data_IF_239920439812
#
_entry.id   IF_239920439812
#
_cell.length_a   1.000
_cell.length_b   1.000
_cell.length_c   1.000
_cell.angle_alpha   90.00
_cell.angle_beta   90.00
_cell.angle_gamma   90.00
#
_symmetry.space_group_name_H-M   'P 1'
#
loop_
_entity.id
_entity.type
_entity.pdbx_description
1 polymer ?
#
# COMPACT_ATOMS: atom_id res chain seq x y z
N UNK A 1 7.02 -13.07 3.35
CA UNK A 1 6.20 -11.92 3.66
C UNK A 1 5.08 -11.68 4.23
N UNK A 2 4.40 -11.52 4.82
CA UNK A 2 2.93 -11.31 5.72
C UNK A 2 1.94 -10.33 5.32
N UNK A 3 1.50 -10.56 5.24
CA UNK A 3 -0.08 -8.94 5.26
C UNK A 3 -1.28 -9.47 6.52
N UNK A 4 -1.26 -8.23 6.93
CA UNK A 4 -2.69 -8.22 8.44
C UNK A 4 -3.52 -7.28 7.97
N UNK A 5 -4.77 -7.31 7.75
CA UNK A 5 -5.73 -6.47 7.96
C UNK A 5 -6.60 -6.61 9.45
N UNK A 6 -7.12 -5.52 10.16
CA UNK A 6 -8.19 -5.27 11.02
C UNK A 6 -8.98 -4.16 10.86
N UNK A 7 -10.08 -4.45 10.89
CA UNK A 7 -11.20 -3.15 10.25
C UNK A 7 -12.27 -3.32 10.33
N UNK A 8 -13.09 -2.77 9.85
CA UNK A 8 -14.63 -3.09 9.35
C UNK A 8 -15.28 -2.46 8.37
N UNK A 9 -16.43 -3.01 7.56
CA UNK A 9 -16.40 -2.97 6.28
C UNK A 9 -18.19 -2.26 7.06
N UNK A 10 -18.88 -1.75 5.47
CA UNK A 10 -20.33 -1.29 6.05
C UNK A 10 -20.63 -0.44 4.39
N UNK A 11 -21.50 -0.71 4.14
CA UNK A 11 -22.00 0.15 2.96
C UNK A 11 -23.06 1.41 3.50
N UNK A 12 -23.00 1.75 5.14
CA UNK A 12 -23.33 2.79 5.09
C UNK A 12 -22.30 3.87 5.43
N UNK A 13 -22.47 5.00 4.96
CA UNK A 13 -21.39 6.20 4.87
C UNK A 13 -21.41 6.93 6.31
N UNK A 14 -22.45 6.91 6.78
CA UNK A 14 -22.43 7.94 8.00
C UNK A 14 -21.98 6.58 9.12
N UNK A 15 -21.74 5.53 9.08
CA UNK A 15 -21.42 4.63 9.78
C UNK A 15 -19.81 4.64 9.68
N UNK A 16 -19.42 4.75 8.62
CA UNK A 16 -18.12 4.80 8.40
C UNK A 16 -17.13 5.96 8.76
N UNK A 17 -17.99 7.06 8.25
CA UNK A 17 -17.53 8.44 9.22
C UNK A 17 -17.85 8.38 10.56
N UNK A 18 -18.30 8.04 11.34
CA UNK A 18 -18.59 8.30 12.87
C UNK A 18 -17.58 6.95 13.13
N UNK A 19 -17.40 6.14 12.50
CA UNK A 19 -16.16 5.20 12.79
C UNK A 19 -14.56 6.04 12.60
N UNK A 20 -14.29 7.02 11.79
CA UNK A 20 -13.17 7.56 11.60
C UNK A 20 -13.18 8.88 12.64
N UNK A 21 -13.91 9.54 13.30
CA UNK A 21 -14.31 10.47 14.01
C UNK A 21 -13.98 9.77 15.26
N UNK A 22 -14.35 8.34 15.71
CA UNK A 22 -14.37 7.87 17.17
C UNK A 22 -12.87 7.74 17.12
N UNK A 23 -12.38 6.38 16.41
CA UNK A 23 -11.15 6.15 16.32
C UNK A 23 -9.82 6.82 15.19
N UNK A 24 -9.17 7.40 16.31
CA UNK A 24 -8.47 8.72 15.47
C UNK A 24 -6.96 8.12 14.44
N UNK A 25 -6.72 6.75 14.56
CA UNK A 25 -5.89 6.56 13.69
C UNK A 25 -6.19 5.07 12.90
N UNK A 26 -7.75 5.45 12.39
CA UNK A 26 -8.04 4.53 11.25
C UNK A 26 -8.31 5.30 10.24
N UNK A 27 -8.02 4.71 9.08
CA UNK A 27 -8.37 5.22 7.36
C UNK A 27 -9.74 4.54 6.84
N UNK A 28 -10.30 5.50 6.36
CA UNK A 28 -11.45 5.28 5.79
C UNK A 28 -11.48 5.44 4.43
N UNK A 29 -11.56 3.63 3.58
CA UNK A 29 -11.66 4.31 2.18
C UNK A 29 -13.35 4.22 1.27
N UNK A 30 -13.90 4.42 0.86
CA UNK A 30 -14.48 4.29 -0.13
C UNK A 30 -14.30 3.02 -1.42
N UNK A 31 -15.13 1.75 -1.39
CA UNK A 31 -14.70 0.88 -2.69
C UNK A 31 -15.93 0.86 -3.72
N UNK A 32 -15.95 0.88 -4.85
CA UNK A 32 -16.58 1.00 -5.42
C UNK A 32 -16.46 -0.22 -7.02
N UNK A 33 -15.25 -0.87 -6.84
CA UNK A 33 -14.87 -1.87 -7.83
C UNK A 33 -14.98 -3.65 -7.54
N UNK A 34 -14.83 -3.32 -6.62
CA UNK A 34 -15.85 -5.16 -6.30
C UNK A 34 -17.04 -4.78 -5.40
N UNK A 35 -17.29 -3.97 -4.83
CA UNK A 35 -18.55 -3.41 -3.96
C UNK A 35 -18.73 -2.14 -3.92
N UNK A 36 -19.95 -1.55 -3.35
CA UNK A 36 -20.07 0.03 -3.22
C UNK A 36 -20.41 0.20 -1.80
N UNK A 37 -19.19 0.77 -1.25
CA UNK A 37 -19.22 0.76 0.28
C UNK A 37 -17.80 1.14 0.45
N UNK A 38 -17.76 1.33 2.10
CA UNK A 38 -16.80 1.46 2.92
C UNK A 38 -15.80 0.43 4.09
N UNK A 39 -14.52 0.98 3.68
CA UNK A 39 -13.81 -0.10 4.61
C UNK A 39 -12.95 1.12 5.47
N UNK A 40 -13.03 0.49 6.69
CA UNK A 40 -12.24 1.48 7.64
C UNK A 40 -11.36 0.61 8.19
N UNK A 41 -9.92 0.74 8.23
CA UNK A 41 -8.90 0.08 8.25
C UNK A 41 -8.12 0.45 9.82
N UNK A 42 -7.87 -0.35 10.57
CA UNK A 42 -6.97 -0.12 12.07
C UNK A 42 -5.66 0.18 11.97
N UNK A 43 -4.99 0.78 12.37
CA UNK A 43 -3.35 0.68 12.28
C UNK A 43 -2.71 -0.46 12.13
N UNK A 44 -1.80 -0.88 11.68
CA UNK A 44 -0.78 -1.94 11.91
C UNK A 44 0.07 -1.59 12.68
N UNK A 45 1.47 -2.26 13.59
CA UNK A 45 2.58 -2.09 13.86
C UNK A 45 3.49 -1.89 12.77
N UNK A 46 2.71 -3.07 11.42
CA UNK A 46 3.62 -2.79 10.43
C UNK A 46 3.91 -1.50 9.61
N UNK A 47 2.82 -0.16 10.05
CA UNK A 47 2.50 1.02 10.11
C UNK A 47 3.70 1.70 10.88
N UNK A 48 4.16 1.38 11.74
CA UNK A 48 4.79 2.14 12.42
C UNK A 48 6.18 1.99 12.09
N UNK A 49 6.84 3.42 12.23
CA UNK A 49 8.40 3.95 12.18
C UNK A 49 9.61 3.45 13.06
N UNK A 50 10.24 2.29 12.30
CA UNK A 50 11.09 1.72 13.39
C UNK A 50 11.94 2.63 14.49
N UNK A 51 11.46 4.01 14.22
CA UNK A 51 12.20 5.08 15.46
C UNK A 51 10.62 5.06 16.58
N UNK A 52 9.66 5.19 16.01
CA UNK A 52 8.61 4.79 17.20
C UNK A 52 8.90 4.55 18.51
N UNK A 53 8.60 4.73 19.36
CA UNK A 53 9.04 4.03 20.56
C UNK A 53 7.96 2.68 20.88
N UNK A 54 8.07 2.05 22.10
CA UNK A 54 7.15 1.53 22.88
C UNK A 54 5.64 1.93 22.91
N UNK A 55 5.96 2.63 23.29
CA UNK A 55 4.49 3.71 23.74
C UNK A 55 3.53 3.81 22.61
N UNK A 56 4.07 3.70 21.04
CA UNK A 56 3.60 4.16 20.01
C UNK A 56 2.94 2.53 19.29
N UNK A 57 3.80 1.61 19.69
CA UNK A 57 2.88 0.11 19.72
C UNK A 57 2.27 -0.21 20.35
N UNK A 58 2.10 0.20 22.03
CA UNK A 58 1.07 0.29 22.53
C UNK A 58 0.02 1.05 22.01
N UNK A 59 -0.17 2.54 21.43
CA UNK A 59 -1.27 3.16 21.27
C UNK A 59 -1.85 2.84 20.01
N UNK A 60 -1.05 1.93 19.06
CA UNK A 60 -2.08 1.38 18.02
C UNK A 60 -2.79 -0.26 18.27
N UNK A 61 -2.26 -0.96 19.31
CA UNK A 61 -2.62 -1.98 19.58
C UNK A 61 -3.61 -1.95 20.72
N UNK A 62 -3.92 -0.66 21.32
CA UNK A 62 -4.81 -0.26 21.93
C UNK A 62 -6.06 0.07 21.13
N UNK A 63 -5.49 1.00 20.10
CA UNK A 63 -6.63 1.47 19.06
C UNK A 63 -7.44 0.48 18.42
N UNK A 64 -7.08 -0.78 18.04
CA UNK A 64 -6.85 -2.20 17.58
C UNK A 64 -8.28 -2.75 18.17
N UNK A 65 -8.04 -2.54 19.76
CA UNK A 65 -8.63 -3.15 20.88
C UNK A 65 -10.08 -2.42 20.79
N UNK A 66 -9.91 -0.61 21.31
CA UNK A 66 -11.06 0.47 20.96
C UNK A 66 -11.77 -0.22 19.86
N UNK A 67 -11.40 -0.46 18.66
CA UNK A 67 -12.14 -0.70 17.99
C UNK A 67 -13.37 -1.70 18.21
N UNK A 68 -12.54 -2.77 18.14
CA UNK A 68 -13.34 -4.16 18.78
C UNK A 68 -14.61 -4.34 19.41
N UNK A 69 -13.97 -3.04 20.55
CA UNK A 69 -15.03 -3.16 21.87
C UNK A 69 -15.95 -2.35 21.80
N UNK A 70 -15.92 -1.35 20.50
CA UNK A 70 -16.46 -0.13 20.49
C UNK A 70 -17.45 -0.43 19.55
N UNK A 71 -17.23 -1.74 18.59
CA UNK A 71 -17.90 -1.87 17.17
C UNK A 71 -19.38 -2.28 17.67
N UNK A 72 -19.83 -2.63 18.31
CA UNK A 72 -21.42 -2.43 19.14
C UNK A 72 -21.79 -1.37 19.46
N UNK A 73 -21.41 -0.66 20.48
CA UNK A 73 -22.18 0.68 20.34
C UNK A 73 -21.96 1.80 19.07
N UNK A 74 -21.13 1.36 18.33
CA UNK A 74 -21.17 1.87 17.02
C UNK A 74 -22.67 1.13 15.77
N UNK A 75 -22.35 0.18 16.22
CA UNK A 75 -23.53 -0.31 15.21
C UNK A 75 -24.98 -0.21 16.19
N UNK A 76 -25.29 0.01 17.49
CA UNK A 76 -26.30 0.48 18.12
C UNK A 76 -26.63 1.70 17.90
N UNK A 77 -26.10 2.82 17.22
CA UNK A 77 -26.54 4.24 17.05
C UNK A 77 -26.75 3.98 15.46
N UNK A 78 -26.28 3.22 14.96
CA UNK A 78 -26.74 3.04 13.22
C UNK A 78 -27.21 1.54 12.82
N UNK A 79 -28.78 1.51 13.99
CA UNK A 79 -29.66 -0.05 13.56
C UNK A 79 -29.63 -0.18 12.67
N UNK A 80 -30.02 0.30 11.41
CA UNK A 80 -29.66 -0.07 9.86
C UNK A 80 -28.62 -0.72 9.24
N UNK A 81 -27.30 -0.44 9.92
CA UNK A 81 -26.39 -0.73 9.51
C UNK A 81 -25.55 -1.84 9.86
N UNK A 82 -25.27 -2.46 8.91
CA UNK A 82 -24.69 -3.85 9.16
C UNK A 82 -23.42 -3.56 9.13
N UNK A 83 -22.19 -3.91 9.93
CA UNK A 83 -21.14 -3.90 10.98
C UNK A 83 -20.32 -4.86 10.39
N UNK A 84 -19.60 -4.91 9.41
CA UNK A 84 -18.56 -6.61 9.44
C UNK A 84 -17.48 -5.92 9.95
N UNK A 85 -17.13 -6.96 11.38
CA UNK A 85 -15.21 -6.74 11.59
C UNK A 85 -14.88 -7.87 10.60
N UNK A 86 -13.40 -7.54 10.22
CA UNK A 86 -12.63 -8.47 9.81
C UNK A 86 -11.11 -8.86 10.09
N UNK A 87 -10.52 -9.60 10.18
CA UNK A 87 -9.44 -9.65 10.65
C UNK A 87 -8.67 -10.68 10.12
N UNK A 88 -7.52 -10.41 8.88
CA UNK A 88 -6.75 -11.06 8.26
C UNK A 88 -5.31 -11.49 8.42
N UNK A 89 -4.92 -12.36 8.39
CA UNK A 89 -3.20 -12.80 8.77
C UNK A 89 -3.11 -13.67 7.57
N UNK A 90 -2.57 -13.09 6.67
CA UNK A 90 -1.76 -13.97 5.79
C UNK A 90 -0.14 -14.01 5.91
N UNK A 91 0.14 -15.11 5.45
CA UNK A 91 1.33 -15.71 5.99
C UNK A 91 1.90 -16.98 5.23
N UNK A 92 3.19 -16.16 4.17
CA UNK A 92 3.62 -17.43 3.23
C UNK A 92 2.62 -18.21 2.29
N UNK A 93 1.81 -17.19 1.79
CA UNK A 93 0.53 -17.53 1.08
C UNK A 93 -0.78 -18.67 1.61
N UNK A 94 -0.96 -18.27 2.74
CA UNK A 94 -1.73 -19.07 3.39
C UNK A 94 -2.51 -17.57 4.31
N UNK A 95 -3.63 -17.35 4.02
CA UNK A 95 -4.96 -16.08 4.77
C UNK A 95 -5.74 -17.09 5.77
N UNK A 96 -6.12 -16.11 7.34
CA UNK A 96 -6.32 -16.89 7.80
C UNK A 96 -7.50 -15.96 8.29
N UNK A 97 -8.89 -15.97 7.81
CA UNK A 97 -9.22 -15.21 7.91
C UNK A 97 -10.64 -15.17 9.46
N UNK A 98 -11.13 -14.21 10.07
CA UNK A 98 -11.81 -14.09 11.58
C UNK A 98 -11.90 -12.99 11.28
N UNK A 99 -13.92 -12.98 11.82
CA UNK A 99 -14.42 -11.64 12.17
C UNK A 99 -15.58 -11.69 13.09
N UNK A 100 -16.78 -10.61 12.87
CA UNK A 100 -18.19 -11.05 13.17
C UNK A 100 -18.79 -9.60 12.55
N UNK A 101 -20.50 -10.16 12.89
CA UNK A 101 -21.30 -9.54 12.07
C UNK A 101 -22.14 -8.75 13.44
N UNK A 102 -22.11 -6.95 13.16
CA UNK A 102 -23.03 -6.60 14.29
C UNK A 102 -24.38 -5.81 13.71
N UNK A 103 -25.50 -5.89 14.02
CA UNK A 103 -26.12 -5.10 13.70
C UNK A 103 -27.32 -4.35 14.98
N UNK A 104 -27.68 -3.55 14.93
CA UNK A 104 -28.22 -3.03 15.95
C UNK A 104 -27.81 -3.01 17.87
N UNK A 105 -26.50 -3.18 17.42
CA UNK A 105 -25.73 -3.52 18.89
C UNK A 105 -25.85 -4.76 19.46
N UNK A 106 -26.25 -5.55 18.08
CA UNK A 106 -25.71 -6.92 18.82
C UNK A 106 -25.29 -7.92 17.67
N UNK A 107 -24.56 -8.82 18.18
CA UNK A 107 -23.91 -9.89 17.18
C UNK A 107 -24.57 -10.74 16.64
N UNK A 108 -24.83 -10.74 15.25
CA UNK A 108 -25.41 -11.65 14.68
C UNK A 108 -24.99 -12.98 13.79
N UNK A 109 -23.45 -12.81 13.38
CA UNK A 109 -22.69 -13.47 13.34
C UNK A 109 -21.51 -13.72 14.31
N UNK A 110 -20.41 -14.98 13.89
CA UNK A 110 -19.19 -14.92 14.75
C UNK A 110 -18.27 -15.76 14.05
N UNK A 111 -16.88 -15.30 13.59
CA UNK A 111 -16.03 -16.54 12.54
C UNK A 111 -14.62 -16.44 13.71
N UNK A 112 -14.87 -17.24 14.42
CA UNK A 112 -13.26 -16.97 15.72
C UNK A 112 -12.57 -18.48 15.88
N UNK A 113 -13.22 -19.98 15.23
CA UNK A 113 -12.53 -20.69 15.26
C UNK A 113 -10.97 -21.06 14.92
N UNK A 114 -10.30 -21.18 15.91
CA UNK A 114 -8.60 -21.23 15.29
C UNK A 114 -8.92 -22.61 14.59
N UNK A 115 -9.42 -23.70 14.81
CA UNK A 115 -9.59 -25.14 13.80
C UNK A 115 -10.35 -25.09 12.31
N UNK A 116 -10.83 -24.28 12.02
CA UNK A 116 -11.89 -23.91 11.20
C UNK A 116 -11.39 -22.89 10.35
N UNK A 117 -10.89 -22.92 9.06
CA UNK A 117 -10.87 -21.94 8.28
C UNK A 117 -12.12 -21.30 7.67
N UNK A 118 -12.47 -19.78 7.89
CA UNK A 118 -13.45 -19.27 8.01
C UNK A 118 -13.26 -18.94 6.13
N UNK A 119 -14.34 -19.74 5.24
CA UNK A 119 -14.12 -18.79 3.70
C UNK A 119 -14.54 -17.09 4.02
N UNK A 120 -13.71 -16.40 3.57
CA UNK A 120 -13.80 -15.00 3.32
C UNK A 120 -15.31 -14.56 2.40
N UNK A 121 -15.70 -14.94 1.84
CA UNK A 121 -17.08 -14.79 1.12
C UNK A 121 -18.04 -15.32 1.94
N UNK A 122 -17.91 -16.22 3.12
CA UNK A 122 -19.13 -16.22 3.69
C UNK A 122 -19.01 -14.92 4.98
N UNK A 123 -17.72 -14.31 5.41
CA UNK A 123 -17.51 -13.10 5.90
C UNK A 123 -18.29 -11.50 5.52
N UNK A 124 -18.34 -11.59 4.40
CA UNK A 124 -18.40 -10.95 3.12
C UNK A 124 -19.59 -10.42 2.75
N UNK A 125 -20.31 -11.89 2.40
CA UNK A 125 -21.83 -12.12 2.04
C UNK A 125 -22.90 -10.98 2.59
N UNK A 126 -22.90 -11.06 3.84
CA UNK A 126 -24.32 -10.02 3.99
C UNK A 126 -23.89 -8.48 3.53
N UNK A 127 -23.13 -8.68 3.30
CA UNK A 127 -22.79 -7.04 2.21
C UNK A 127 -23.18 -6.87 1.13
N UNK A 128 -23.39 -8.17 0.54
CA UNK A 128 -23.37 -8.54 -1.16
C UNK A 128 -22.06 -8.52 -1.66
N UNK A 129 -21.07 -8.71 -1.29
CA UNK A 129 -19.70 -9.03 -1.87
C UNK A 129 -19.85 -10.08 -2.38
N UNK A 130 -19.58 -10.27 -3.88
CA UNK A 130 -19.09 -11.50 -4.54
C UNK A 130 -17.59 -11.54 -4.88
N UNK A 131 -17.17 -12.53 -4.08
CA UNK A 131 -15.44 -13.08 -4.75
C UNK A 131 -15.57 -14.09 -5.96
N UNK A 132 -14.92 -13.61 -6.78
CA UNK A 132 -14.52 -14.69 -7.90
C UNK A 132 -14.07 -16.08 -7.48
N UNK A 133 -13.32 -16.93 -8.31
CA UNK A 133 -12.93 -18.06 -8.07
C UNK A 133 -11.83 -18.51 -7.36
N UNK A 134 -10.79 -17.35 -7.35
CA UNK A 134 -9.40 -16.85 -6.67
C UNK A 134 -9.72 -16.06 -5.21
N UNK A 135 -11.07 -15.86 -4.96
CA UNK A 135 -11.27 -15.68 -3.58
C UNK A 135 -10.62 -14.10 -3.20
N UNK A 136 -10.73 -13.44 -4.12
CA UNK A 136 -9.46 -12.01 -4.49
C UNK A 136 -10.60 -11.23 -3.98
N UNK A 137 -9.52 -10.58 -2.86
CA UNK A 137 -10.40 -8.80 -2.12
C UNK A 137 -9.87 -8.20 -1.97
N UNK A 138 -9.63 -7.47 -3.35
CA UNK A 138 -8.42 -5.58 -3.63
C UNK A 138 -7.99 -5.56 -2.09
N UNK A 139 -9.35 -5.08 -1.51
CA UNK A 139 -9.39 -4.13 -0.29
C UNK A 139 -7.90 -4.73 0.50
N UNK A 140 -7.83 -6.36 0.77
CA UNK A 140 -7.03 -7.07 1.75
C UNK A 140 -5.81 -7.26 0.90
N UNK A 141 -5.35 -6.29 0.05
CA UNK A 141 -4.29 -6.21 -0.79
C UNK A 141 -2.70 -5.05 -0.23
N UNK A 142 -2.03 -5.76 0.10
CA UNK A 142 -1.14 -4.62 0.29
C UNK A 142 -0.74 -3.88 -0.37
N UNK A 143 -0.36 -2.52 -0.03
CA UNK A 143 -0.20 -1.38 -0.89
C UNK A 143 -1.82 -0.63 -0.83
N UNK A 144 -2.94 -1.33 -0.50
CA UNK A 144 -4.36 -0.73 -1.01
C UNK A 144 -4.49 0.14 -0.60
N UNK A 145 -4.19 0.46 0.53
CA UNK A 145 -4.56 2.21 1.58
C UNK A 145 -2.98 2.95 1.16
N UNK A 146 -2.10 2.23 0.68
CA UNK A 146 -1.18 3.46 0.19
C UNK A 146 -1.33 4.26 -0.89
N UNK A 147 -1.49 3.41 -2.27
CA UNK A 147 -1.78 4.14 -3.35
C UNK A 147 -2.78 5.35 -3.55
N UNK A 148 -3.69 5.84 -2.62
CA UNK A 148 -4.52 6.60 -2.67
C UNK A 148 -3.90 8.12 -2.18
N UNK A 149 -2.48 7.49 -0.94
CA UNK A 149 -1.71 8.45 -0.61
C UNK A 149 -0.25 9.14 -1.86
N UNK A 150 -0.66 7.54 -2.38
CA UNK A 150 0.41 8.56 -4.35
C UNK A 150 -0.57 9.63 -5.06
N UNK A 151 -2.17 8.56 -4.85
CA UNK A 151 -2.82 10.12 -5.77
C UNK A 151 -3.30 10.96 -5.18
N UNK A 152 -2.82 11.45 -4.20
CA UNK A 152 -3.84 12.38 -3.29
C UNK A 152 -2.63 13.57 -3.20
N UNK A 153 -1.28 12.89 -3.75
CA UNK A 153 -0.23 14.26 -3.57
C UNK A 153 -0.22 14.79 -5.13
N UNK A 154 -0.89 15.99 -4.94
CA UNK A 154 -0.36 17.08 -5.67
C UNK A 154 0.39 16.96 -6.13
N UNK A 155 1.16 16.16 -7.49
CA UNK A 155 2.27 16.83 -7.83
C UNK A 155 3.04 17.91 -8.07
N UNK A 156 4.06 18.29 -7.71
CA UNK A 156 4.34 19.38 -7.90
C UNK A 156 4.40 19.57 -9.84
N UNK A 157 4.28 20.55 -9.97
CA UNK A 157 4.44 20.98 -11.58
C UNK A 157 5.41 20.23 -12.07
N UNK A 158 5.54 19.04 -13.17
CA UNK A 158 6.48 18.38 -13.97
C UNK A 158 7.73 19.21 -13.74
N UNK A 159 8.72 19.14 -13.30
CA UNK A 159 9.76 20.16 -13.61
C UNK A 159 10.65 19.08 -14.20
N UNK A 160 10.99 19.31 -15.53
CA UNK A 160 12.22 18.80 -16.50
C UNK A 160 13.32 18.99 -15.46
N UNK A 161 14.16 17.82 -14.52
CA UNK A 161 14.57 17.60 -13.63
C UNK A 161 15.79 16.97 -14.44
N UNK A 162 17.04 17.37 -14.72
CA UNK A 162 18.21 16.83 -15.33
C UNK A 162 18.47 15.61 -14.49
N UNK A 163 19.03 14.86 -14.80
CA UNK A 163 19.66 13.89 -13.79
C UNK A 163 21.18 14.17 -13.62
N UNK A 164 21.64 13.67 -12.59
CA UNK A 164 23.07 14.43 -12.13
C UNK A 164 23.58 12.88 -12.95
N UNK A 165 24.75 13.20 -13.93
CA UNK A 165 25.86 12.36 -14.65
C UNK A 165 26.30 11.17 -13.32
N UNK A 166 26.95 11.49 -12.13
CA UNK A 166 27.22 10.73 -11.25
C UNK A 166 25.98 9.93 -10.83
N UNK A 167 24.78 10.09 -10.31
CA UNK A 167 24.00 9.46 -9.56
C UNK A 167 23.30 8.44 -10.86
N UNK A 168 23.62 8.65 -12.61
CA UNK A 168 22.89 7.71 -12.88
C UNK A 168 24.32 6.54 -13.16
N UNK A 169 25.54 7.03 -13.06
CA UNK A 169 26.65 5.94 -12.98
C UNK A 169 26.55 5.46 -11.66
N UNK A 170 26.56 5.63 -10.88
CA UNK A 170 26.17 5.16 -9.60
C UNK A 170 25.33 3.65 -9.64
N UNK A 171 23.84 4.34 -10.02
CA UNK A 171 22.77 3.73 -10.33
C UNK A 171 22.65 2.32 -10.88
N UNK A 172 23.83 2.74 -12.19
CA UNK A 172 24.34 1.63 -13.14
C UNK A 172 25.02 0.40 -12.23
N UNK A 173 25.48 1.02 -11.55
CA UNK A 173 26.15 0.20 -10.67
C UNK A 173 25.51 -0.68 -9.69
N UNK A 174 24.11 -0.66 -9.63
CA UNK A 174 23.24 -0.72 -8.44
C UNK A 174 23.55 -0.39 -7.17
N UNK A 175 23.92 0.37 -7.32
CA UNK A 175 24.41 1.16 -5.57
C UNK A 175 24.62 2.51 -5.54
N UNK A 176 23.70 3.10 -4.78
CA UNK A 176 23.47 4.71 -4.80
C UNK A 176 23.78 4.64 -3.32
N UNK A 177 24.71 5.10 -2.44
CA UNK A 177 25.43 5.94 -1.09
C UNK A 177 24.62 6.89 -1.23
N UNK A 178 24.29 7.26 0.41
CA UNK A 178 23.67 8.06 0.43
C UNK A 178 24.57 9.33 1.15
N UNK A 179 26.05 9.55 1.55
CA UNK A 179 26.85 10.80 1.08
C UNK A 179 26.93 11.08 -0.27
N UNK A 180 26.82 10.50 -1.06
CA UNK A 180 26.95 10.24 -2.73
C UNK A 180 25.49 11.40 -3.33
N UNK A 181 24.56 10.99 -2.45
CA UNK A 181 23.42 11.90 -3.20
C UNK A 181 22.94 13.18 -2.32
N UNK A 182 23.52 12.90 -0.87
CA UNK A 182 23.66 14.36 -0.37
C UNK A 182 24.33 15.40 -0.88
N UNK A 183 25.59 14.86 -1.74
CA UNK A 183 26.12 15.98 -1.85
C UNK A 183 25.85 16.36 -3.25
N UNK A 184 25.46 15.59 -4.31
CA UNK A 184 24.78 15.93 -5.30
C UNK A 184 23.81 16.72 -5.10
N UNK A 185 22.84 16.32 -3.87
CA UNK A 185 21.55 17.27 -3.80
C UNK A 185 21.93 18.57 -2.95
N UNK A 186 22.88 18.81 -2.53
CA UNK A 186 23.72 19.76 -2.27
C UNK A 186 24.23 20.25 -3.87
N UNK A 187 24.63 20.14 -4.39
CA UNK A 187 25.55 20.54 -5.42
C UNK A 187 24.42 21.32 -6.42
N UNK A 188 23.24 20.83 -6.30
CA UNK A 188 21.97 21.05 -7.39
C UNK A 188 20.60 21.75 -6.55
N UNK A 189 21.31 22.01 -5.30
CA UNK A 189 20.62 22.98 -4.87
C UNK A 189 18.79 22.27 -4.49
N UNK A 190 18.54 21.00 -4.36
CA UNK A 190 17.11 20.17 -4.45
C UNK A 190 17.81 19.30 -2.92
N UNK A 191 16.30 18.57 -2.71
CA UNK A 191 16.42 17.78 -1.86
C UNK A 191 16.93 16.27 -2.61
N UNK A 192 17.72 15.34 -1.59
CA UNK A 192 17.24 13.90 -1.92
C UNK A 192 16.73 13.22 -2.32
N UNK A 193 15.37 13.11 -2.10
CA UNK A 193 14.01 13.64 -2.37
C UNK A 193 13.63 13.12 -4.18
N UNK A 194 13.83 14.69 -3.93
CA UNK A 194 13.36 15.25 -5.49
C UNK A 194 14.17 14.56 -6.95
N UNK A 195 15.76 14.13 -6.21
CA UNK A 195 16.83 13.47 -7.05
C UNK A 195 16.51 12.35 -7.41
N UNK A 196 15.82 11.63 -6.50
CA UNK A 196 15.27 10.17 -6.63
C UNK A 196 14.41 10.15 -7.26
N UNK A 197 12.73 10.85 -7.54
CA UNK A 197 12.18 11.08 -8.26
C UNK A 197 12.56 11.47 -9.52
N UNK A 198 13.24 12.14 -9.87
CA UNK A 198 13.92 12.26 -11.25
C UNK A 198 14.69 11.23 -11.74
N UNK A 199 15.26 10.60 -11.18
CA UNK A 199 15.84 9.49 -11.37
C UNK A 199 15.14 8.62 -11.90
N UNK A 200 13.95 8.41 -10.95
CA UNK A 200 12.76 7.18 -11.53
C UNK A 200 11.65 8.02 -12.68
N UNK A 201 11.72 8.85 -12.91
CA UNK A 201 11.17 9.45 -14.21
C UNK A 201 12.22 9.33 -15.70
N UNK A 202 13.36 9.30 -15.10
CA UNK A 202 14.40 9.28 -16.20
C UNK A 202 14.35 7.86 -16.36
N UNK A 203 14.56 6.98 -15.14
CA UNK A 203 13.98 5.43 -15.89
C UNK A 203 13.17 5.01 -16.17
N UNK A 204 11.64 5.62 -16.10
CA UNK A 204 10.46 4.87 -16.45
C UNK A 204 10.21 5.63 -18.22
N UNK A 205 11.16 6.30 -18.59
CA UNK A 205 11.16 7.53 -19.75
C UNK A 205 11.58 6.47 -20.89
N UNK A 206 13.21 6.36 -20.03
CA UNK A 206 14.30 5.43 -21.16
C UNK A 206 13.49 3.99 -21.42
N UNK A 207 13.26 3.44 -20.21
CA UNK A 207 12.07 1.99 -20.92
C UNK A 207 11.30 2.04 -21.57
N UNK A 208 10.30 3.08 -21.18
CA UNK A 208 9.42 3.26 -22.49
C UNK A 208 9.75 3.17 -23.53
N UNK A 209 10.87 3.78 -23.86
CA UNK A 209 11.11 4.37 -25.45
C UNK A 209 11.83 3.22 -25.91
N UNK A 210 12.01 1.91 -25.38
CA UNK A 210 12.54 1.20 -25.36
C UNK A 210 14.76 1.56 -25.55
N UNK A 211 14.92 2.57 -24.70
CA UNK A 211 16.47 3.25 -24.80
C UNK A 211 17.08 2.49 -23.45
N UNK A 212 16.44 1.98 -22.83
CA UNK A 212 16.93 1.00 -21.50
C UNK A 212 16.38 -0.20 -21.35
N UNK A 213 16.94 -1.34 -20.91
CA UNK A 213 16.93 -2.74 -21.35
C UNK A 213 15.93 -3.01 -19.92
N UNK A 214 15.56 -3.96 -19.49
CA UNK A 214 14.35 -4.07 -18.52
C UNK A 214 15.54 -4.60 -17.30
N UNK A 215 16.97 -5.32 -17.38
CA UNK A 215 17.23 -5.05 -16.49
C UNK A 215 18.11 -4.13 -15.69
N UNK A 216 18.32 -3.45 -16.82
CA UNK A 216 19.04 -2.15 -16.52
C UNK A 216 18.17 -1.04 -16.11
N UNK A 217 17.13 -0.69 -16.10
CA UNK A 217 15.87 -0.47 -15.45
C UNK A 217 15.67 -0.57 -13.98
N UNK A 218 15.31 -2.29 -13.86
CA UNK A 218 15.26 -2.55 -12.81
C UNK A 218 16.30 -2.53 -11.57
N UNK A 219 18.00 -2.63 -12.48
CA UNK A 219 18.98 -2.50 -11.45
C UNK A 219 19.02 -0.98 -10.98
N UNK A 220 18.56 0.26 -11.75
CA UNK A 220 18.73 1.22 -11.46
C UNK A 220 17.74 1.71 -10.03
N UNK A 221 16.23 0.90 -10.58
CA UNK A 221 14.98 1.38 -9.22
C UNK A 221 15.79 0.91 -8.22
N UNK A 222 16.12 -0.39 -7.78
CA UNK A 222 16.90 -1.28 -6.99
C UNK A 222 17.65 -0.34 -6.17
N UNK A 223 18.65 0.14 -6.76
CA UNK A 223 19.30 1.28 -6.42
C UNK A 223 19.17 2.40 -6.01
N UNK A 224 18.20 2.83 -6.56
CA UNK A 224 17.26 3.96 -5.39
C UNK A 224 16.62 3.90 -4.48
N UNK A 225 15.87 2.44 -4.64
CA UNK A 225 14.99 2.48 -3.02
C UNK A 225 15.96 1.71 -2.22
N UNK A 226 17.01 0.82 -2.13
CA UNK A 226 18.31 0.77 -1.38
C UNK A 226 18.35 2.36 -0.24
N UNK A 227 18.89 3.23 -1.40
CA UNK A 227 19.31 4.00 -0.93
C UNK A 227 18.04 4.75 -0.06
N UNK A 228 16.81 5.05 -0.59
CA UNK A 228 15.96 5.99 -0.14
C UNK A 228 15.33 4.96 1.25
N UNK A 229 15.77 4.12 1.37
CA UNK A 229 15.29 2.74 2.42
C UNK A 229 16.12 2.85 3.76
N UNK A 230 17.45 3.79 3.48
CA UNK A 230 19.14 3.34 4.07
C UNK A 230 18.45 4.64 5.02
N UNK A 231 18.97 4.10 6.71
CA UNK A 231 19.13 4.85 7.63
C UNK A 231 19.35 6.44 8.05
N UNK A 232 20.42 6.58 7.26
CA UNK A 232 20.82 7.96 6.93
C UNK A 232 20.18 8.84 6.18
N UNK A 233 18.93 8.13 5.19
CA UNK A 233 18.08 8.96 4.33
C UNK A 233 16.79 8.87 5.28
N UNK A 234 16.52 8.31 5.92
CA UNK A 234 15.59 8.19 6.56
C UNK A 234 15.96 8.96 7.90
N UNK A 235 16.84 9.28 8.04
CA UNK A 235 16.98 10.08 9.32
C UNK A 235 16.50 11.77 9.18
N UNK A 236 16.75 11.83 7.56
CA UNK A 236 17.13 13.39 7.08
C UNK A 236 15.53 13.72 6.74
N UNK A 237 14.87 12.78 6.19
CA UNK A 237 13.98 12.91 5.80
C UNK A 237 12.51 12.21 6.00
N UNK A 238 12.64 11.63 7.37
CA UNK A 238 11.51 11.00 7.75
C UNK A 238 10.95 10.04 7.78
N UNK A 239 11.59 8.81 7.04
CA UNK A 239 11.37 7.80 6.11
C UNK A 239 10.54 8.04 4.63
N UNK A 240 10.80 9.16 4.74
CA UNK A 240 9.61 9.78 3.45
C UNK A 240 10.47 8.95 2.07
N UNK A 241 9.33 7.92 1.37
CA UNK A 241 9.99 7.13 0.16
C UNK A 241 9.48 7.92 -0.79
N UNK A 242 10.00 8.39 -2.34
CA UNK A 242 9.66 9.55 -2.71
C UNK A 242 8.54 8.34 -3.51
N UNK A 243 7.02 8.91 -3.48
CA UNK A 243 5.87 8.37 -4.19
C UNK A 243 6.14 7.74 -5.88
N UNK A 244 6.98 8.71 -6.60
CA UNK A 244 7.46 8.17 -7.81
C UNK A 244 8.35 6.84 -7.77
N UNK A 245 9.34 7.27 -6.70
CA UNK A 245 10.09 6.20 -7.05
C UNK A 245 9.83 4.78 -6.24
N UNK A 246 8.82 5.00 -5.50
CA UNK A 246 8.28 3.60 -4.97
C UNK A 246 7.49 2.75 -6.19
N UNK A 247 6.69 4.04 -6.57
CA UNK A 247 5.81 3.04 -7.85
C UNK A 247 6.41 2.62 -8.82
N UNK A 248 7.60 3.39 -9.30
CA UNK A 248 8.18 2.84 -10.54
C UNK A 248 9.06 1.71 -10.19
N UNK A 249 9.67 1.47 -9.27
CA UNK A 249 10.54 0.64 -8.04
C UNK A 249 9.34 -0.68 -8.31
N UNK A 250 8.64 -0.83 -7.58
CA UNK A 250 7.32 -1.73 -7.91
C UNK A 250 6.68 -1.92 -8.70
N UNK A 251 6.74 -1.31 -9.93
CA UNK A 251 6.39 -1.85 -11.46
C UNK A 251 7.64 -2.53 -11.76
N UNK A 252 8.90 -2.65 -11.86
CA UNK A 252 9.39 -3.75 -12.16
C UNK A 252 9.98 -5.05 -11.21
N UNK A 253 9.76 -4.50 -9.63
CA UNK A 253 9.64 -5.66 -9.22
C UNK A 253 8.56 -6.81 -9.12
N UNK A 254 7.34 -6.38 -9.35
CA UNK A 254 6.11 -7.18 -10.30
C UNK A 254 6.74 -7.75 -11.71
N UNK A 255 7.40 -7.04 -12.23
CA UNK A 255 7.30 -7.50 -13.78
C UNK A 255 8.77 -8.93 -13.68
N UNK A 256 9.51 -9.05 -11.96
CA UNK A 256 10.62 -10.47 -12.05
C UNK A 256 10.63 -11.62 -12.06
N UNK A 257 8.88 -11.82 -11.61
CA UNK A 257 8.45 -13.24 -11.41
C UNK A 257 6.98 -13.58 -12.08
N UNK A 258 7.01 -14.44 -12.60
CA UNK A 258 5.27 -15.43 -12.89
C UNK A 258 4.52 -14.98 -11.75
N UNK A 259 2.94 -14.41 -11.76
CA UNK A 259 2.35 -14.60 -10.46
C UNK A 259 1.63 -15.46 -10.92
N UNK A 260 0.54 -16.36 -9.54
CA UNK A 260 0.05 -16.87 -9.74
C UNK A 260 -1.19 -17.24 -10.53
N UNK A 261 -1.75 -17.99 -11.42
CA UNK A 261 -2.25 -17.65 -12.47
C UNK A 261 -1.97 -17.77 -13.78
N UNK A 262 -0.99 -16.81 -14.24
CA UNK A 262 -0.19 -16.27 -15.33
C UNK A 262 0.60 -17.67 -16.03
N UNK A 263 -0.22 -17.67 -17.26
CA UNK A 263 0.33 -19.29 -18.00
C UNK A 263 2.07 -19.30 -18.27
N UNK A 264 2.48 -19.90 -18.94
CA UNK A 264 3.94 -19.76 -19.28
C UNK A 264 4.46 -19.08 -20.35
N UNK A 265 3.59 -18.54 -21.49
CA UNK A 265 2.98 -17.50 -22.19
C UNK A 265 3.42 -15.84 -21.90
N UNK A 266 2.59 -15.73 -20.92
CA UNK A 266 2.94 -14.31 -20.32
C UNK A 266 3.76 -13.76 -19.64
N UNK A 267 4.23 -12.91 -20.60
CA UNK A 267 5.23 -11.93 -20.02
C UNK A 267 5.36 -11.60 -19.07
N UNK A 268 6.05 -11.35 -17.83
CA UNK A 268 5.60 -10.65 -16.76
C UNK A 268 6.09 -9.08 -17.05
N UNK A 269 6.58 -8.65 -17.75
CA UNK A 269 7.01 -7.49 -17.93
C UNK A 269 6.28 -6.67 -18.72
N UNK A 270 5.75 -7.93 -19.75
CA UNK A 270 4.55 -6.96 -20.90
C UNK A 270 3.39 -7.23 -19.76
N UNK A 271 3.03 -7.61 -18.64
CA UNK A 271 1.63 -7.58 -18.30
C UNK A 271 1.74 -6.71 -16.72
N UNK A 272 2.99 -6.65 -16.42
CA UNK A 272 2.62 -6.42 -14.76
C UNK A 272 3.97 -4.77 -15.02
N UNK A 273 4.72 -4.59 -15.38
CA UNK A 273 5.99 -3.35 -15.72
C UNK A 273 5.50 -2.40 -17.20
N UNK A 274 5.15 -2.87 -17.93
CA UNK A 274 4.98 -2.05 -19.09
C UNK A 274 3.55 -1.07 -18.90
N UNK A 275 2.36 -1.94 -18.46
CA UNK A 275 1.50 -0.65 -18.17
C UNK A 275 0.96 0.04 -17.08
N UNK A 276 1.88 -0.50 -16.00
CA UNK A 276 2.43 0.44 -14.99
C UNK A 276 2.91 1.69 -14.84
N UNK A 277 3.81 1.60 -16.05
CA UNK A 277 5.21 2.44 -16.32
C UNK A 277 4.57 3.49 -17.29
N UNK A 278 3.63 3.11 -18.38
CA UNK A 278 2.64 3.64 -18.86
C UNK A 278 1.70 4.75 -18.11
N UNK A 279 0.81 4.38 -17.11
CA UNK A 279 0.41 5.53 -16.62
C UNK A 279 1.28 6.20 -15.73
N UNK A 280 2.34 5.64 -15.19
CA UNK A 280 3.41 6.85 -14.92
C UNK A 280 3.18 7.99 -15.73
N UNK A 281 3.51 7.40 -16.72
CA UNK A 281 3.94 8.35 -17.42
C UNK A 281 3.15 9.83 -18.45
N UNK A 282 2.01 8.58 -18.52
CA UNK A 282 0.54 9.60 -18.39
C UNK A 282 0.14 10.20 -17.43
N UNK A 283 -0.15 10.47 -16.57
CA UNK A 283 -0.48 11.53 -14.77
C UNK A 283 1.10 12.34 -15.04
N UNK A 284 1.28 12.42 -15.67
CA UNK A 284 2.93 13.32 -15.86
C UNK A 284 2.54 14.25 -17.15
N UNK A 285 2.09 14.04 -17.58
CA UNK A 285 1.72 15.13 -19.05
C UNK A 285 0.00 15.60 -19.12
#
# INVERSE_FOLDING_TARGET
MGYQFQGLLTTHADAAKAAEQRWRYCEVKRVHEQWDGFIVRCPNVDDLHPTEDEAACERIYQQMDEVKDGLLALSAEFPTALLVFVDVECFGGVCLYRGLHALAGEVVARFESVDIEHDLAEILRPLGVQLGIDRYFQPFTRGYFELDRLQTWQHPAPRTISVHPALLDAALTGVIVYPLLRQIASSMARSAPDLLEALAYFVAEQYAKGEMSYDDASTRMHAAIKVATCEPFWAEYDRFVPPITLAVYQAFDAGEYYHPGDGFEVSPEDKYTKPVIAEILAARG
#
